data_IF_132855698548
#
_entry.id   IF_132855698548
#
_cell.length_a   1.000
_cell.length_b   1.000
_cell.length_c   1.000
_cell.angle_alpha   90.00
_cell.angle_beta   90.00
_cell.angle_gamma   90.00
#
_symmetry.space_group_name_H-M   'P 1'
#
loop_
_entity.id
_entity.type
_entity.pdbx_description
1 polymer ?
#
# COMPACT_ATOMS: atom_id res chain seq x y z
N UNK A 1 -0.49 0.89 10.50
CA UNK A 1 -1.87 0.76 9.03
C UNK A 1 -2.42 -0.38 9.32
N UNK A 2 -3.76 -0.21 9.15
CA UNK A 2 -4.88 -0.59 8.81
C UNK A 2 -5.21 -0.90 7.49
N UNK A 3 -4.91 -2.43 7.29
CA UNK A 3 -5.13 -2.83 5.76
C UNK A 3 -6.55 -2.48 5.34
N UNK A 4 -7.20 -2.60 6.08
CA UNK A 4 -8.85 -2.23 5.58
C UNK A 4 -9.09 -0.76 5.68
N UNK A 5 -7.95 0.54 5.82
CA UNK A 5 -8.38 1.64 5.40
C UNK A 5 -7.36 2.37 4.94
N UNK A 6 -8.15 3.43 4.13
CA UNK A 6 -7.58 3.78 3.49
C UNK A 6 -6.26 5.43 4.34
N UNK A 7 -5.34 5.45 3.50
CA UNK A 7 -4.35 6.74 4.37
C UNK A 7 -4.55 8.27 4.23
N UNK A 8 -5.14 7.83 3.11
CA UNK A 8 -5.43 9.60 2.43
C UNK A 8 -7.16 9.96 3.01
N UNK A 9 -8.21 9.12 2.69
CA UNK A 9 -9.40 9.58 3.15
C UNK A 9 -10.12 8.44 4.59
N UNK A 10 -9.43 7.86 4.71
CA UNK A 10 -10.11 7.53 5.79
C UNK A 10 -11.39 6.18 5.64
N UNK A 11 -11.66 6.59 4.95
CA UNK A 11 -12.95 5.22 4.14
C UNK A 11 -12.56 4.31 4.14
N UNK A 12 -13.29 2.86 4.21
CA UNK A 12 -13.18 1.70 4.52
C UNK A 12 -13.21 1.00 3.41
N UNK A 13 -11.83 -0.34 3.11
CA UNK A 13 -11.83 -0.64 2.23
C UNK A 13 -12.56 -2.75 2.34
N UNK A 14 -13.42 -2.83 1.94
CA UNK A 14 -13.59 -4.14 2.15
C UNK A 14 -13.21 -5.00 1.38
N UNK A 15 -12.34 -6.21 1.68
CA UNK A 15 -11.34 -7.60 1.26
C UNK A 15 -12.57 -7.67 0.74
N UNK A 16 -13.51 -8.40 1.47
CA UNK A 16 -14.79 -9.06 0.98
C UNK A 16 -15.30 -8.87 -0.59
N UNK A 17 -16.18 -7.57 -0.15
CA UNK A 17 -16.32 -6.59 -1.71
C UNK A 17 -15.83 -6.47 -3.00
N UNK A 18 -14.47 -6.53 -2.83
CA UNK A 18 -13.43 -6.25 -3.61
C UNK A 18 -13.54 -7.80 -4.54
N UNK A 19 -13.10 -8.92 -3.51
CA UNK A 19 -13.46 -10.07 -3.80
C UNK A 19 -14.97 -10.93 -4.80
N UNK A 20 -15.84 -9.78 -4.42
CA UNK A 20 -17.12 -10.48 -5.48
C UNK A 20 -17.10 -10.23 -6.47
N UNK A 21 -16.17 -9.06 -7.20
CA UNK A 21 -15.78 -9.31 -8.90
C UNK A 21 -14.71 -10.05 -9.27
N UNK A 22 -15.00 -10.53 -10.55
CA UNK A 22 -14.59 -11.84 -11.16
C UNK A 22 -12.88 -11.24 -11.48
N UNK A 23 -13.24 -10.17 -12.27
CA UNK A 23 -11.99 -9.80 -12.52
C UNK A 23 -11.05 -9.38 -11.12
N UNK A 24 -11.47 -8.40 -10.08
CA UNK A 24 -10.93 -8.26 -9.08
C UNK A 24 -10.46 -9.57 -8.37
N UNK A 25 -11.16 -10.47 -8.08
CA UNK A 25 -10.66 -11.89 -7.89
C UNK A 25 -8.83 -12.26 -8.60
N UNK A 26 -9.20 -12.41 -9.93
CA UNK A 26 -8.45 -12.84 -10.97
C UNK A 26 -6.99 -11.84 -10.48
N UNK A 27 -7.47 -10.55 -10.84
CA UNK A 27 -6.13 -9.84 -10.36
C UNK A 27 -5.55 -10.09 -9.28
N UNK A 28 -5.99 -10.02 -8.35
CA UNK A 28 -5.69 -10.49 -6.54
C UNK A 28 -5.01 -11.54 -6.56
N UNK A 29 -5.40 -12.86 -7.51
CA UNK A 29 -4.37 -13.91 -7.80
C UNK A 29 -3.08 -13.74 -8.35
N UNK A 30 -3.65 -12.97 -9.74
CA UNK A 30 -2.59 -12.45 -10.48
C UNK A 30 -1.20 -11.81 -9.61
N UNK A 31 -1.30 -10.77 -8.61
CA UNK A 31 -1.02 -10.08 -8.03
C UNK A 31 -0.09 -10.64 -6.27
N UNK A 32 -0.46 -11.45 -5.83
CA UNK A 32 -0.60 -12.74 -4.99
C UNK A 32 0.73 -13.95 -5.33
N UNK A 33 0.75 -14.26 -6.75
CA UNK A 33 1.67 -15.30 -7.33
C UNK A 33 3.12 -14.27 -7.80
N UNK A 34 2.73 -13.20 -7.87
CA UNK A 34 4.05 -12.36 -7.88
C UNK A 34 5.03 -12.28 -6.90
N UNK A 35 6.72 -12.43 -6.85
CA UNK A 35 7.32 -12.07 -5.89
C UNK A 35 6.47 -10.38 -5.57
N UNK A 36 6.98 -9.75 -4.10
CA UNK A 36 6.64 -8.73 -3.75
C UNK A 36 7.12 -7.41 -3.84
N UNK A 37 8.37 -7.41 -4.98
CA UNK A 37 8.92 -6.28 -5.77
C UNK A 37 8.43 -5.99 -6.78
N UNK A 38 8.15 -6.96 -7.63
CA UNK A 38 7.32 -6.82 -9.11
C UNK A 38 5.91 -6.71 -8.83
N UNK A 39 5.38 -6.91 -7.78
CA UNK A 39 4.06 -6.92 -7.15
C UNK A 39 3.48 -5.51 -7.24
N UNK A 40 4.66 -5.09 -6.37
CA UNK A 40 4.19 -3.53 -5.39
C UNK A 40 4.58 -2.89 -6.84
N UNK A 41 5.27 -3.07 -7.64
CA UNK A 41 5.80 -1.82 -9.03
C UNK A 41 4.21 -1.86 -10.10
N UNK A 42 4.09 -3.79 -10.36
CA UNK A 42 2.75 -3.14 -11.25
C UNK A 42 1.77 -2.49 -10.42
N UNK A 43 1.54 -2.42 -8.88
CA UNK A 43 0.55 -2.04 -8.83
C UNK A 43 0.60 -0.45 -9.29
N UNK A 44 1.95 -0.23 -8.77
CA UNK A 44 2.25 1.33 -8.88
C UNK A 44 1.98 2.02 -10.71
N UNK A 45 1.98 1.00 -11.19
CA UNK A 45 2.21 1.01 -12.77
C UNK A 45 0.77 1.50 -13.06
N UNK A 46 -0.34 0.21 -12.92
CA UNK A 46 -1.83 0.25 -13.05
C UNK A 46 -2.11 1.92 -12.56
N UNK A 47 -1.79 2.36 -11.56
CA UNK A 47 -2.22 3.94 -10.87
C UNK A 47 -1.47 4.80 -11.97
N UNK A 48 -1.03 4.54 -12.88
CA UNK A 48 -0.76 5.42 -14.13
C UNK A 48 -1.94 5.78 -14.86
N UNK A 49 -2.95 4.56 -15.18
CA UNK A 49 -3.77 4.46 -15.92
C UNK A 49 -5.29 4.89 -15.30
N UNK A 50 -5.14 5.25 -14.05
CA UNK A 50 -6.56 5.93 -13.44
C UNK A 50 -7.13 7.42 -14.21
N UNK A 51 -7.99 7.23 -14.39
CA UNK A 51 -8.34 8.67 -15.08
C UNK A 51 -8.71 9.29 -13.96
N UNK A 52 -8.84 10.98 -13.89
CA UNK A 52 -8.77 12.00 -13.08
C UNK A 52 -10.21 12.05 -12.20
N UNK A 53 -11.30 11.50 -12.85
CA UNK A 53 -12.86 11.30 -12.69
C UNK A 53 -13.53 10.55 -12.19
N UNK A 54 -12.86 9.00 -12.52
CA UNK A 54 -13.05 7.81 -12.32
C UNK A 54 -12.17 6.88 -11.84
N UNK A 55 -12.73 5.69 -11.35
CA UNK A 55 -11.28 4.62 -11.22
C UNK A 55 -10.98 3.77 -12.09
N UNK A 56 -10.42 2.76 -12.42
CA UNK A 56 -9.80 2.29 -13.57
C UNK A 56 -10.90 0.75 -13.39
N UNK A 57 -11.24 0.84 -13.82
CA UNK A 57 -12.04 -0.55 -13.78
C UNK A 57 -11.26 -1.73 -13.78
N UNK A 58 -11.42 -2.69 -12.80
CA UNK A 58 -11.08 -4.25 -12.72
C UNK A 58 -11.12 -5.10 -14.09
N UNK A 59 -11.73 -5.29 -14.63
CA UNK A 59 -11.56 -5.84 -16.01
C UNK A 59 -10.11 -5.08 -17.09
N UNK A 60 -10.56 -3.58 -17.01
CA UNK A 60 -9.19 -3.20 -17.89
C UNK A 60 -8.14 -3.37 -17.02
N UNK A 61 -7.86 -3.29 -15.32
CA UNK A 61 -6.90 -3.58 -14.70
C UNK A 61 -5.92 -4.79 -14.81
N UNK A 62 -7.07 -5.76 -15.03
CA UNK A 62 -6.20 -7.00 -14.97
C UNK A 62 -5.67 -7.92 -16.48
N UNK A 63 -7.01 -7.06 -17.63
CA UNK A 63 -6.02 -6.89 -18.63
C UNK A 63 -4.59 -6.15 -19.02
N UNK A 64 -4.84 -4.41 -18.40
CA UNK A 64 -3.29 -4.00 -18.33
C UNK A 64 -2.03 -4.84 -17.58
N UNK A 65 -2.37 -5.49 -16.42
CA UNK A 65 -1.52 -6.38 -15.59
C UNK A 65 -0.88 -7.33 -16.31
N UNK A 66 -1.64 -7.99 -17.01
CA UNK A 66 -1.23 -9.40 -18.15
C UNK A 66 -0.66 -8.73 -19.36
N UNK A 67 -0.98 -7.64 -19.49
CA UNK A 67 -0.41 -6.94 -21.34
C UNK A 67 1.00 -6.78 -20.61
N UNK A 68 0.84 -5.85 -19.26
CA UNK A 68 2.74 -5.71 -18.70
C UNK A 68 3.67 -6.42 -18.41
N UNK A 69 3.11 -7.92 -17.73
CA UNK A 69 3.45 -8.45 -17.48
C UNK A 69 4.26 -9.09 -18.40
N UNK A 70 3.37 -9.78 -19.82
CA UNK A 70 3.74 -10.14 -20.92
C UNK A 70 5.17 -9.37 -21.50
N UNK A 71 5.58 -8.69 -21.47
CA UNK A 71 6.75 -7.77 -21.73
C UNK A 71 7.55 -8.50 -21.91
N UNK A 72 8.17 -9.00 -20.71
CA UNK A 72 9.33 -9.59 -20.15
C UNK A 72 9.21 -10.80 -19.45
N UNK A 73 9.74 -12.19 -19.39
CA UNK A 73 10.11 -12.93 -18.35
C UNK A 73 11.26 -13.34 -17.40
N UNK A 74 11.53 -11.94 -16.97
CA UNK A 74 12.99 -11.29 -16.18
C UNK A 74 11.81 -10.54 -15.14
N UNK A 75 11.46 -10.90 -14.43
CA UNK A 75 10.91 -10.24 -12.86
C UNK A 75 11.84 -8.97 -12.74
N UNK A 76 13.00 -8.97 -12.37
CA UNK A 76 13.73 -8.05 -11.74
C UNK A 76 13.87 -7.07 -12.93
N UNK A 77 13.92 -6.87 -13.93
CA UNK A 77 14.02 -6.11 -14.97
C UNK A 77 12.74 -5.49 -15.22
N UNK A 78 11.94 -6.26 -15.07
CA UNK A 78 10.65 -5.85 -15.16
C UNK A 78 9.85 -5.00 -13.97
N UNK A 79 10.39 -5.20 -12.81
CA UNK A 79 9.83 -4.66 -11.27
C UNK A 79 10.91 -3.22 -11.72
N UNK A 80 12.10 -2.85 -12.00
CA UNK A 80 12.52 -2.11 -12.21
C UNK A 80 12.18 -0.76 -13.19
N UNK A 81 11.65 -1.59 -14.42
CA UNK A 81 11.74 -1.02 -15.57
C UNK A 81 9.61 -0.11 -15.03
N UNK A 82 8.71 -1.07 -14.36
CA UNK A 82 7.31 -0.38 -14.07
C UNK A 82 7.95 0.48 -12.99
N UNK A 83 8.88 0.84 -12.23
CA UNK A 83 9.02 1.68 -11.12
C UNK A 83 9.69 2.88 -11.60
N UNK A 84 10.83 2.88 -12.43
CA UNK A 84 11.50 3.78 -13.27
C UNK A 84 10.28 4.66 -13.85
N UNK A 85 9.33 3.42 -15.01
CA UNK A 85 8.55 4.24 -16.01
C UNK A 85 7.46 4.92 -14.72
N UNK A 86 6.97 4.88 -14.09
CA UNK A 86 5.99 5.35 -12.12
C UNK A 86 6.32 6.52 -12.01
N UNK A 87 7.86 6.57 -12.03
CA UNK A 87 8.52 7.70 -11.23
C UNK A 87 8.63 8.64 -11.91
N UNK A 88 9.06 8.92 -13.25
CA UNK A 88 9.52 9.25 -14.19
C UNK A 88 8.02 10.06 -14.81
N UNK A 89 6.68 9.63 -14.79
CA UNK A 89 5.57 9.86 -15.33
C UNK A 89 5.42 10.82 -14.06
N UNK A 90 5.72 10.33 -13.13
CA UNK A 90 4.79 11.38 -11.45
C UNK A 90 5.25 12.20 -11.46
N UNK A 91 7.10 12.54 -11.67
CA UNK A 91 7.78 13.45 -12.14
C UNK A 91 7.39 14.49 -13.00
N UNK A 92 7.00 14.53 -13.72
CA UNK A 92 6.35 15.30 -14.94
C UNK A 92 5.08 15.88 -14.85
N UNK A 93 4.47 15.72 -13.66
CA UNK A 93 2.94 16.14 -13.17
C UNK A 93 2.11 14.88 -12.98
N UNK A 94 2.37 13.71 -13.33
CA UNK A 94 1.61 12.30 -13.12
C UNK A 94 -0.06 12.75 -13.39
N UNK A 95 -0.71 13.74 -14.04
CA UNK A 95 -1.93 14.15 -13.90
C UNK A 95 -2.76 13.27 -15.50
N UNK A 96 -2.15 13.24 -16.17
CA UNK A 96 -2.68 12.73 -17.16
C UNK A 96 -2.41 11.37 -17.45
N UNK A 97 -3.72 10.05 -17.97
CA UNK A 97 -3.40 8.95 -17.71
C UNK A 97 -2.68 8.87 -18.93
N UNK A 98 -2.00 7.39 -19.08
CA UNK A 98 -1.13 6.99 -20.26
C UNK A 98 -1.76 5.98 -20.85
N UNK A 99 -1.73 6.03 -22.14
CA UNK A 99 -2.84 5.43 -23.32
C UNK A 99 -2.01 4.22 -23.95
N UNK A 100 -0.90 3.53 -23.59
CA UNK A 100 -0.19 2.21 -24.22
C UNK A 100 1.24 1.88 -23.26
N UNK A 101 1.25 1.40 -23.05
CA UNK A 101 2.48 0.77 -22.32
C UNK A 101 3.67 1.25 -23.28
N UNK A 102 3.98 1.98 -24.65
CA UNK A 102 4.85 2.39 -25.04
C UNK A 102 6.17 3.33 -24.84
N UNK A 103 5.52 3.59 -23.76
CA UNK A 103 6.75 4.55 -22.75
C UNK A 103 7.82 3.23 -21.75
N UNK A 104 6.78 2.35 -21.14
CA UNK A 104 7.58 1.03 -20.18
C UNK A 104 7.82 0.19 -21.25
N UNK A 105 7.72 0.03 -22.62
CA UNK A 105 8.61 -0.53 -23.52
C UNK A 105 10.12 0.20 -23.76
N UNK A 106 10.10 1.37 -24.27
CA UNK A 106 10.97 2.13 -24.42
C UNK A 106 11.77 1.95 -23.22
N UNK A 107 11.42 1.96 -22.06
CA UNK A 107 12.46 1.98 -20.96
C UNK A 107 13.21 0.40 -20.35
N UNK A 108 12.11 -0.86 -20.82
CA UNK A 108 12.36 -1.77 -21.20
C UNK A 108 14.15 -2.04 -21.78
N UNK A 109 13.91 -1.46 -23.31
CA UNK A 109 14.84 -1.60 -23.76
C UNK A 109 16.41 -1.11 -23.03
N UNK A 110 16.01 0.13 -22.50
CA UNK A 110 17.84 0.16 -21.76
C UNK A 110 17.66 -0.03 -20.67
N UNK A 111 16.98 -0.91 -20.14
CA UNK A 111 17.15 -1.74 -18.74
C UNK A 111 18.22 -2.55 -18.87
N UNK A 112 18.96 -2.56 -17.35
CA UNK A 112 20.00 -3.52 -18.07
C UNK A 112 19.22 -5.41 -17.99
N UNK A 113 19.53 -6.08 -18.31
CA UNK A 113 19.71 -7.70 -18.55
C UNK A 113 20.25 -8.31 -17.43
N UNK A 114 19.36 -8.89 -16.66
CA UNK A 114 20.33 -9.68 -15.40
C UNK A 114 21.16 -10.64 -15.87
N UNK A 115 22.77 -10.29 -16.09
CA UNK A 115 23.45 -10.81 -16.22
C UNK A 115 23.70 -11.93 -14.96
N UNK A 116 23.19 -13.45 -15.42
CA UNK A 116 22.74 -14.87 -14.42
C UNK A 116 24.00 -14.45 -13.42
N UNK A 117 22.80 -13.84 -12.24
CA UNK A 117 23.47 -14.31 -10.87
C UNK A 117 22.54 -15.48 -10.07
N UNK A 118 22.42 -16.88 -10.01
CA UNK A 118 21.56 -17.21 -9.48
C UNK A 118 21.79 -16.97 -7.74
N UNK A 119 20.94 -16.18 -7.13
CA UNK A 119 20.80 -16.06 -6.12
C UNK A 119 19.37 -16.76 -5.62
N UNK A 120 19.64 -17.92 -4.69
CA UNK A 120 18.90 -18.47 -3.88
C UNK A 120 18.67 -17.48 -2.62
N UNK A 121 17.13 -16.31 -2.68
CA UNK A 121 17.10 -15.76 -1.66
C UNK A 121 16.30 -16.88 -0.58
N UNK A 122 16.73 -17.48 0.46
CA UNK A 122 15.87 -17.69 1.26
C UNK A 122 15.07 -16.51 2.10
N UNK A 123 13.86 -17.32 2.51
CA UNK A 123 12.84 -16.23 2.94
C UNK A 123 13.46 -15.93 4.52
N UNK A 124 13.58 -14.80 4.55
CA UNK A 124 13.82 -14.13 5.60
C UNK A 124 12.95 -14.60 6.55
N UNK A 125 13.13 -14.31 7.90
CA UNK A 125 11.98 -14.23 8.89
C UNK A 125 11.51 -13.24 9.07
N UNK A 126 10.01 -12.56 8.89
CA UNK A 126 9.39 -11.48 9.30
C UNK A 126 9.82 -11.19 10.91
N UNK A 127 10.96 -10.61 11.10
CA UNK A 127 10.99 -9.56 12.46
C UNK A 127 10.09 -8.58 12.51
N UNK A 128 8.63 -9.54 13.15
CA UNK A 128 7.39 -8.69 13.45
C UNK A 128 8.01 -7.86 14.66
N UNK A 129 8.82 -6.70 14.15
CA UNK A 129 8.60 -5.50 15.04
C UNK A 129 7.53 -5.33 16.32
N UNK A 130 7.50 -6.03 17.53
CA UNK A 130 6.61 -5.26 18.48
C UNK A 130 6.56 -4.09 18.83
N UNK A 131 5.36 -3.20 18.49
CA UNK A 131 5.27 -1.87 18.55
C UNK A 131 5.15 -2.16 20.18
N UNK A 132 6.10 -1.94 21.22
CA UNK A 132 5.52 -1.93 22.82
C UNK A 132 4.49 -0.55 22.94
N UNK A 133 3.48 -1.09 22.62
CA UNK A 133 2.45 0.04 23.34
C UNK A 133 2.61 0.61 24.36
N UNK A 134 3.35 1.77 24.96
CA UNK A 134 3.52 2.09 26.20
C UNK A 134 2.42 2.84 26.24
N UNK A 135 1.25 2.51 27.18
CA UNK A 135 0.12 2.42 28.28
C UNK A 135 0.09 3.59 28.21
N UNK A 136 -0.08 4.59 27.99
CA UNK A 136 -0.53 6.27 28.51
C UNK A 136 -1.50 6.07 29.91
N UNK A 137 -1.84 6.30 30.51
CA UNK A 137 -2.74 6.49 31.78
C UNK A 137 -3.86 7.41 31.12
N UNK A 138 -5.20 6.59 31.95
CA UNK A 138 -6.46 6.88 30.88
C UNK A 138 -6.99 8.30 31.55
N UNK A 139 -6.74 9.62 30.77
CA UNK A 139 -7.09 10.66 31.10
C UNK A 139 -8.91 10.65 32.32
N UNK A 140 -9.32 9.62 31.98
CA UNK A 140 -10.81 9.54 32.58
C UNK A 140 -10.45 8.64 34.43
N UNK A 141 -9.50 8.34 34.45
CA UNK A 141 -9.20 8.11 36.30
C UNK A 141 -8.54 9.38 36.56
N UNK A 142 -7.49 10.21 36.04
CA UNK A 142 -6.82 11.30 36.77
C UNK A 142 -8.55 12.02 36.55
N UNK A 143 -9.57 12.65 35.55
CA UNK A 143 -10.71 13.21 35.99
C UNK A 143 -11.50 13.02 37.08
N UNK A 144 -11.71 11.57 37.50
CA UNK A 144 -12.67 11.49 38.66
C UNK A 144 -11.91 11.29 39.57
N UNK A 145 -10.49 11.32 39.92
CA UNK A 145 -9.92 11.83 41.51
C UNK A 145 -9.68 13.24 41.39
N UNK A 146 -9.59 13.97 40.54
CA UNK A 146 -9.84 15.74 40.60
C UNK A 146 -11.06 16.06 41.01
N UNK A 147 -12.03 15.39 41.06
CA UNK A 147 -13.64 15.95 40.75
C UNK A 147 -13.87 14.86 42.25
N UNK A 148 -12.94 14.09 42.96
CA UNK A 148 -13.08 13.56 44.69
C UNK A 148 -12.45 14.71 45.73
N UNK A 149 -11.21 15.27 44.78
CA UNK A 149 -10.89 15.91 45.96
C UNK A 149 -11.59 17.48 46.21
N UNK A 150 -11.83 18.24 44.94
CA UNK A 150 -12.63 18.69 44.85
C UNK A 150 -13.97 19.19 45.72
N UNK A 151 -14.77 17.72 45.56
CA UNK A 151 -16.02 17.45 46.61
C UNK A 151 -15.41 17.20 48.17
N UNK A 152 -14.26 17.04 48.42
CA UNK A 152 -13.88 16.45 50.19
C UNK A 152 -13.90 18.04 50.46
N UNK A 153 -13.12 19.01 49.73
CA UNK A 153 -12.78 20.38 49.66
C UNK A 153 -13.83 21.32 50.51
N UNK A 154 -14.88 20.94 49.26
CA UNK A 154 -16.21 21.50 49.60
C UNK A 154 -16.87 20.77 50.73
N UNK A 155 -16.46 19.51 51.41
CA UNK A 155 -17.23 19.18 52.68
C UNK A 155 -16.20 19.64 54.09
N UNK A 156 -15.33 20.43 53.86
CA UNK A 156 -14.35 20.92 54.94
C UNK A 156 -14.09 20.15 55.31
N UNK A 157 -13.34 18.92 54.33
CA UNK A 157 -12.34 17.81 55.45
C UNK A 157 -10.92 18.11 54.83
N UNK A 158 -10.32 19.05 55.62
CA UNK A 158 -8.79 19.20 55.23
C UNK A 158 -7.79 18.81 56.42
N UNK A 159 -7.54 17.62 56.55
CA UNK A 159 -6.79 17.42 57.94
C UNK A 159 -5.51 17.89 57.40
N UNK A 160 -4.92 19.17 58.86
CA UNK A 160 -3.81 19.50 59.28
C UNK A 160 -2.65 18.88 59.24
N UNK A 161 -1.40 18.75 58.48
CA UNK A 161 -0.57 18.09 58.52
C UNK A 161 -0.41 16.01 58.92
#
# INVERSE_FOLDING_TARGET
MMLGRCPVCHSHLSLEAIVQDDAARELLGVLSALDATLSRALVGYLGLWRPAKQDLRWDRALRLAREALALSDDAARLALALSETTEAIRAKGGATPIKSHGYLKRVLEGAPQAAGAVMVAQPAPHASQRVDRIKAPSATVDGVMRLEALKRRARGEVGHE
#
